data_IF_281555643326
#
_entry.id   IF_281555643326
#
_cell.length_a   1.000
_cell.length_b   1.000
_cell.length_c   1.000
_cell.angle_alpha   90.00
_cell.angle_beta   90.00
_cell.angle_gamma   90.00
#
_symmetry.space_group_name_H-M   'P 1'
#
loop_
_entity.id
_entity.type
_entity.pdbx_description
1 polymer ?
#
# COMPACT_ATOMS: atom_id res chain seq x y z
N UNK A 1 -12.40 5.22 5.85
CA UNK A 1 -12.05 6.25 5.19
C UNK A 1 -11.32 7.51 5.49
N UNK A 2 -9.76 8.22 4.60
CA UNK A 2 -9.38 8.65 4.90
C UNK A 2 -9.29 10.06 3.52
N UNK A 3 -8.61 11.52 4.25
CA UNK A 3 -8.92 12.34 3.70
C UNK A 3 -7.66 13.16 3.53
N UNK A 4 -6.52 13.36 2.32
CA UNK A 4 -5.46 13.68 2.75
C UNK A 4 -4.74 14.32 1.51
N UNK A 5 -3.59 14.95 1.62
CA UNK A 5 -2.72 15.22 0.45
C UNK A 5 -2.48 13.74 -0.17
N UNK A 6 -2.42 13.57 -1.70
CA UNK A 6 -1.99 12.78 -2.72
C UNK A 6 -0.71 13.78 -3.03
N UNK A 7 0.37 12.37 -3.60
CA UNK A 7 1.59 12.98 -4.29
C UNK A 7 1.78 11.70 -5.48
N UNK A 8 2.60 11.75 -6.38
CA UNK A 8 2.35 10.70 -7.10
C UNK A 8 4.18 10.60 -7.68
N UNK A 9 4.73 9.19 -7.95
CA UNK A 9 5.72 9.06 -7.72
C UNK A 9 6.50 8.78 -9.25
N UNK A 10 7.61 8.99 -9.70
CA UNK A 10 7.88 8.67 -11.06
C UNK A 10 8.95 8.27 -11.47
N UNK A 11 9.52 8.30 -12.54
CA UNK A 11 10.37 7.63 -12.90
C UNK A 11 12.09 7.35 -12.46
N UNK A 12 12.37 7.86 -11.33
CA UNK A 12 13.38 7.55 -10.13
C UNK A 12 13.42 6.24 -9.37
N UNK A 13 11.51 5.99 -9.56
CA UNK A 13 11.30 4.73 -8.82
C UNK A 13 11.12 3.41 -10.01
N UNK A 14 11.15 3.88 -11.36
CA UNK A 14 10.31 3.27 -12.19
C UNK A 14 11.39 2.09 -12.15
N UNK A 15 11.00 0.31 -12.00
CA UNK A 15 11.91 -0.86 -12.72
C UNK A 15 12.58 -1.37 -10.96
N UNK A 16 12.17 -0.29 -9.50
CA UNK A 16 12.49 -0.92 -8.29
C UNK A 16 11.70 -1.76 -7.75
N UNK A 17 12.27 -3.11 -6.82
CA UNK A 17 11.12 -3.43 -6.15
C UNK A 17 10.71 -2.97 -4.83
N UNK A 18 9.09 -2.77 -4.46
CA UNK A 18 8.31 -2.52 -4.32
C UNK A 18 8.14 -3.10 -2.70
N UNK A 19 6.97 -2.53 -1.91
CA UNK A 19 7.42 -3.58 -0.41
C UNK A 19 6.69 -4.95 -0.61
N UNK A 20 5.59 -5.61 -1.69
CA UNK A 20 5.09 -6.00 -2.22
C UNK A 20 6.32 -7.28 -2.83
N UNK A 21 7.57 -6.55 -3.31
CA UNK A 21 8.81 -7.67 -3.83
C UNK A 21 8.23 -7.55 -5.32
N UNK A 22 7.52 -6.95 -5.79
CA UNK A 22 7.11 -6.66 -7.45
C UNK A 22 7.73 -5.78 -7.99
N UNK A 23 8.71 -5.24 -9.09
CA UNK A 23 8.93 -4.03 -9.60
C UNK A 23 8.32 -2.82 -9.43
N UNK A 24 8.13 -1.61 -9.65
CA UNK A 24 7.22 -0.87 -9.66
C UNK A 24 6.81 -0.43 -11.02
N UNK A 25 5.93 -0.65 -11.76
CA UNK A 25 5.50 0.21 -13.38
C UNK A 25 5.25 1.13 -13.00
N UNK A 26 5.40 2.49 -13.12
CA UNK A 26 5.23 3.72 -13.26
C UNK A 26 3.92 4.06 -14.18
N UNK A 27 3.82 3.15 -15.10
CA UNK A 27 2.83 3.62 -16.49
C UNK A 27 1.45 2.25 -16.16
N UNK A 28 1.63 1.73 -14.86
CA UNK A 28 0.36 0.64 -14.42
C UNK A 28 -0.26 1.32 -13.06
N UNK A 29 -1.16 0.80 -12.76
CA UNK A 29 -1.70 1.47 -11.99
C UNK A 29 -1.51 1.26 -10.21
N UNK A 30 -1.28 1.70 -9.56
CA UNK A 30 -0.88 1.59 -8.14
C UNK A 30 -0.99 2.54 -7.05
N UNK A 31 -0.48 2.03 -5.72
CA UNK A 31 -0.35 3.67 -4.97
C UNK A 31 0.35 2.70 -3.55
N UNK A 32 0.87 3.52 -3.10
CA UNK A 32 2.13 3.51 -1.66
C UNK A 32 1.32 4.52 -0.68
N UNK A 33 1.14 3.00 0.10
CA UNK A 33 0.37 3.85 1.95
C UNK A 33 0.76 3.35 3.20
N UNK A 34 1.06 4.50 3.94
CA UNK A 34 1.63 3.75 4.92
C UNK A 34 1.25 2.74 6.00
N UNK A 35 0.34 2.70 5.97
CA UNK A 35 -0.82 1.59 6.71
C UNK A 35 -1.34 0.68 6.27
N UNK A 36 -2.22 0.92 5.23
CA UNK A 36 -3.12 0.03 4.40
C UNK A 36 -2.51 -1.28 4.24
N UNK A 37 -2.95 -2.52 4.24
CA UNK A 37 -2.36 -3.60 4.12
C UNK A 37 -2.28 -3.91 2.44
N UNK A 38 -0.58 -4.25 2.58
CA UNK A 38 -0.65 -4.40 0.84
C UNK A 38 -1.23 -5.55 -0.11
N UNK A 39 -1.81 -5.39 -1.21
CA UNK A 39 -2.92 -6.03 -1.85
C UNK A 39 -3.95 -5.75 -1.65
N UNK A 40 -4.11 -4.72 -0.75
CA UNK A 40 -5.29 -3.66 -0.52
C UNK A 40 -6.15 -3.12 -1.94
N UNK A 41 -7.06 -3.43 -2.53
CA UNK A 41 -7.45 -2.30 -3.27
C UNK A 41 -8.27 -0.96 -2.97
N UNK A 42 -8.18 0.10 -3.50
CA UNK A 42 -8.81 1.47 -2.73
C UNK A 42 -9.23 1.84 -3.70
N UNK A 43 -10.35 2.60 -3.69
CA UNK A 43 -10.62 4.27 -4.58
C UNK A 43 -10.01 5.11 -4.17
N UNK A 44 -9.66 6.00 -5.22
CA UNK A 44 -8.92 7.32 -4.49
C UNK A 44 -9.72 8.22 -5.46
N UNK A 45 -10.58 9.16 -4.34
CA UNK A 45 -11.19 10.28 -5.34
C UNK A 45 -10.44 11.43 -5.47
N UNK A 46 -9.84 12.19 -5.84
CA UNK A 46 -9.80 13.48 -6.42
C UNK A 46 -10.62 14.51 -6.50
N UNK A 47 -10.42 14.66 -4.67
CA UNK A 47 -11.89 16.17 -4.00
C UNK A 47 -11.84 17.56 -5.19
N UNK A 48 -10.61 17.48 -5.68
CA UNK A 48 -10.78 18.80 -6.94
C UNK A 48 -11.20 18.97 -7.92
N UNK A 49 -11.59 17.86 -8.18
CA UNK A 49 -12.26 17.42 -10.05
C UNK A 49 -13.24 16.71 -10.21
N UNK A 50 -13.06 15.73 -9.12
CA UNK A 50 -14.66 14.15 -8.98
C UNK A 50 -13.72 12.98 -9.30
N UNK A 51 -12.57 13.22 -10.38
CA UNK A 51 -12.08 11.55 -10.86
C UNK A 51 -11.81 10.89 -9.44
N UNK A 52 -12.12 9.47 -10.13
CA UNK A 52 -11.79 8.29 -9.11
C UNK A 52 -10.87 7.33 -9.99
N UNK A 53 -10.28 6.78 -9.45
CA UNK A 53 -9.21 5.72 -9.93
C UNK A 53 -9.25 4.68 -8.81
N UNK A 54 -9.52 3.00 -8.79
CA UNK A 54 -9.04 2.15 -8.23
C UNK A 54 -7.88 1.16 -8.78
N UNK A 55 -7.43 1.62 -7.74
CA UNK A 55 -5.58 1.07 -7.42
C UNK A 55 -5.35 0.37 -6.02
N UNK A 56 -4.24 -0.97 -6.33
CA UNK A 56 -3.98 -1.97 -5.73
C UNK A 56 -2.45 -0.77 -4.62
N UNK A 57 -2.82 -1.27 -3.39
CA UNK A 57 -1.88 -0.94 -2.58
C UNK A 57 -0.55 -1.65 -2.18
N UNK A 58 0.70 -1.05 -3.16
CA UNK A 58 1.62 -1.98 -3.27
C UNK A 58 3.19 -1.69 -2.69
N UNK A 59 2.93 -0.75 -2.05
CA UNK A 59 4.30 -0.51 -1.23
C UNK A 59 3.96 0.36 -0.26
N UNK A 60 5.01 1.24 0.74
CA UNK A 60 4.93 2.07 1.87
C UNK A 60 5.24 3.37 1.70
N UNK A 61 4.88 4.30 2.18
CA UNK A 61 5.08 5.88 2.28
C UNK A 61 3.46 6.44 1.89
N UNK A 62 3.69 8.26 1.63
CA UNK A 62 4.54 8.28 1.56
C UNK A 62 5.54 8.92 2.81
N UNK A 63 6.57 9.25 3.06
CA UNK A 63 7.11 9.76 4.11
C UNK A 63 7.49 11.13 4.61
N UNK A 64 7.29 11.70 3.30
CA UNK A 64 7.64 13.25 3.22
C UNK A 64 6.16 14.22 3.31
N UNK A 65 6.91 15.48 4.49
CA UNK A 65 5.66 15.84 4.66
C UNK A 65 3.98 15.16 5.72
N UNK A 66 3.06 15.85 4.99
CA UNK A 66 1.80 15.56 5.38
C UNK A 66 1.01 14.34 4.65
N UNK A 67 1.77 13.97 3.56
CA UNK A 67 0.72 13.18 2.32
C UNK A 67 0.74 11.53 3.00
N UNK A 68 -0.28 11.30 2.54
CA UNK A 68 -1.44 9.90 2.88
C UNK A 68 -0.72 8.97 1.73
N UNK A 69 -0.64 9.35 1.14
CA UNK A 69 -0.73 8.42 -0.07
C UNK A 69 -0.08 8.97 -1.49
N UNK A 70 0.88 8.15 -1.90
CA UNK A 70 1.81 8.20 -3.64
C UNK A 70 1.00 7.58 -4.52
N UNK A 71 0.60 7.81 -5.62
CA UNK A 71 -0.17 7.36 -6.61
C UNK A 71 0.78 7.27 -7.71
N UNK A 72 0.81 6.39 -8.51
CA UNK A 72 2.02 6.08 -9.94
C UNK A 72 1.86 6.70 -10.65
N UNK A 73 2.39 7.09 -11.45
CA UNK A 73 2.00 8.40 -12.89
C UNK A 73 1.05 7.89 -13.89
N UNK A 74 0.76 6.41 -13.82
CA UNK A 74 -0.51 6.41 -14.39
C UNK A 74 -1.98 6.08 -14.08
N UNK A 75 -1.88 6.41 -12.39
CA UNK A 75 -3.15 6.56 -11.86
C UNK A 75 -3.28 8.20 -11.27
N UNK A 76 -2.10 9.15 -11.30
CA UNK A 76 -2.32 10.22 -11.58
C UNK A 76 -2.69 10.96 -12.68
N UNK A 77 -2.58 10.42 -14.06
CA UNK A 77 -2.93 10.58 -15.05
C UNK A 77 -4.53 10.54 -14.61
N UNK A 78 -5.24 8.97 -14.41
CA UNK A 78 -6.64 9.14 -14.17
C UNK A 78 -7.01 9.69 -13.35
N UNK A 79 -6.52 10.77 -12.68
CA UNK A 79 -6.87 11.58 -11.83
C UNK A 79 -6.98 12.75 -12.15
N UNK A 80 -5.83 13.52 -12.93
CA UNK A 80 -5.53 14.49 -14.13
C UNK A 80 -4.91 15.32 -12.61
N UNK A 81 -4.23 14.72 -11.93
CA UNK A 81 -3.41 15.75 -11.31
C UNK A 81 -1.69 15.92 -10.96
N UNK A 82 -1.01 14.93 -12.48
CA UNK A 82 -0.01 15.34 -12.93
C UNK A 82 0.85 16.55 -12.90
N UNK A 83 -0.07 17.43 -13.43
CA UNK A 83 1.03 18.57 -13.67
C UNK A 83 0.98 19.19 -12.34
N UNK A 84 -0.02 19.43 -11.75
CA UNK A 84 -0.25 20.16 -10.36
C UNK A 84 1.00 19.42 -9.29
N UNK A 85 0.97 17.74 -9.35
CA UNK A 85 2.02 17.00 -8.38
C UNK A 85 1.29 16.48 -7.11
N UNK A 86 0.08 17.52 -6.13
CA UNK A 86 -0.20 17.38 -5.46
C UNK A 86 -1.80 17.75 -5.45
N UNK A 87 -2.53 16.63 -5.27
CA UNK A 87 -3.81 16.94 -4.65
C UNK A 87 -4.60 15.97 -3.82
N UNK A 88 -5.92 16.87 -3.21
CA UNK A 88 -6.62 16.37 -1.99
C UNK A 88 -7.10 15.13 -2.33
N UNK A 89 -7.81 14.37 -1.70
CA UNK A 89 -8.22 13.48 -2.11
C UNK A 89 -8.45 12.43 -1.17
N UNK A 90 -9.80 11.56 -1.50
CA UNK A 90 -10.31 10.88 -0.45
C UNK A 90 -10.00 9.23 -0.66
N UNK A 91 -9.82 8.43 0.29
CA UNK A 91 -9.44 7.01 0.17
C UNK A 91 -10.77 5.88 0.75
N UNK A 92 -10.91 5.28 -0.26
CA UNK A 92 -11.92 4.19 0.15
C UNK A 92 -11.24 2.83 0.40
N UNK A 93 -11.11 2.29 1.36
CA UNK A 93 -10.84 0.32 1.11
C UNK A 93 -11.88 0.04 0.99
N UNK A 94 -11.88 -0.41 -0.49
CA UNK A 94 -12.99 -1.73 -1.17
C UNK A 94 -12.69 -2.96 -0.72
N UNK A 95 -11.39 -3.95 -0.95
CA UNK A 95 -10.92 -5.12 -0.62
C UNK A 95 -9.98 -4.91 0.32
N UNK A 96 -9.77 -6.13 1.11
CA UNK A 96 -8.26 -6.30 2.02
C UNK A 96 -8.16 -7.85 1.50
N UNK A 97 -6.15 -7.70 1.32
CA UNK A 97 -5.77 -8.96 0.62
C UNK A 97 -6.16 -10.59 1.34
N UNK A 98 -6.47 -11.36 0.77
CA UNK A 98 -6.49 -12.42 1.52
C UNK A 98 -5.74 -13.43 0.75
N UNK A 99 -5.13 -14.32 1.40
CA UNK A 99 -4.16 -15.59 0.41
C UNK A 99 -4.69 -16.62 1.43
N UNK A 100 -5.19 -17.91 0.49
CA UNK A 100 -5.50 -18.97 0.78
C UNK A 100 -4.28 -20.36 0.54
N UNK A 101 -4.50 -20.83 2.07
CA UNK A 101 -3.18 -21.29 2.39
C UNK A 101 -3.68 -23.25 2.93
N UNK A 102 -3.95 -24.32 2.06
CA UNK A 102 -4.21 -25.33 2.45
C UNK A 102 -5.83 -25.57 3.18
N UNK A 103 -6.97 -24.94 2.36
CA UNK A 103 -8.24 -24.68 3.10
C UNK A 103 -8.17 -23.44 4.06
N UNK A 104 -7.15 -22.53 4.35
CA UNK A 104 -7.18 -21.63 5.05
C UNK A 104 -6.69 -20.57 4.99
N UNK A 105 -7.24 -19.70 4.94
CA UNK A 105 -6.97 -18.22 4.72
C UNK A 105 -6.26 -16.97 5.64
N UNK A 106 -5.27 -16.59 5.65
CA UNK A 106 -4.10 -15.34 6.01
C UNK A 106 -4.18 -14.28 5.62
N UNK A 107 -4.96 -13.11 6.40
CA UNK A 107 -4.67 -12.04 6.20
C UNK A 107 -3.18 -11.07 6.26
N UNK A 108 -2.77 -10.43 5.30
CA UNK A 108 -1.50 -9.91 5.06
C UNK A 108 -1.83 -8.42 5.68
N UNK A 109 -1.36 -8.05 6.29
CA UNK A 109 -1.57 -6.51 6.49
C UNK A 109 -0.34 -5.30 5.60
N UNK A 110 1.13 -6.02 5.32
CA UNK A 110 1.71 -5.45 5.29
C UNK A 110 3.15 -6.20 4.96
N UNK A 111 4.38 -5.69 4.25
CA UNK A 111 5.55 -6.53 3.81
C UNK A 111 6.63 -5.25 4.11
N UNK A 112 8.06 -5.66 4.74
CA UNK A 112 8.83 -4.77 5.29
C UNK A 112 9.83 -4.75 5.07
N UNK A 113 10.91 -3.85 4.40
CA UNK A 113 12.15 -4.38 4.39
C UNK A 113 12.98 -4.37 5.50
N UNK A 114 12.23 -3.41 6.54
CA UNK A 114 12.88 -3.39 7.82
C UNK A 114 11.96 -3.48 9.09
N UNK A 115 12.85 -4.68 9.75
CA UNK A 115 11.97 -5.30 10.84
C UNK A 115 11.26 -4.67 11.99
N UNK A 116 11.52 -3.48 12.25
CA UNK A 116 11.03 -2.27 13.01
C UNK A 116 9.67 -1.87 12.72
N UNK A 117 9.31 -1.44 11.49
CA UNK A 117 8.55 -1.49 10.73
C UNK A 117 7.12 -2.61 10.85
N UNK A 118 8.19 -3.62 10.29
CA UNK A 118 6.88 -4.59 10.74
C UNK A 118 6.36 -3.91 12.37
N UNK A 119 7.20 -4.79 13.00
CA UNK A 119 6.82 -4.76 14.75
C UNK A 119 5.59 -3.54 15.01
N UNK A 120 6.16 -2.26 14.23
CA UNK A 120 5.09 -1.46 15.03
C UNK A 120 3.81 -1.55 13.92
N UNK A 121 3.93 -2.27 12.67
CA UNK A 121 2.20 -2.60 12.16
C UNK A 121 1.77 -3.63 13.28
N UNK A 122 2.59 -4.65 13.73
CA UNK A 122 2.13 -5.67 14.35
C UNK A 122 1.68 -5.32 15.79
N UNK A 123 2.63 -3.98 16.43
CA UNK A 123 2.01 -3.64 17.51
C UNK A 123 0.34 -2.78 17.54
N UNK A 124 0.37 -1.85 16.85
CA UNK A 124 -0.83 -1.20 16.30
C UNK A 124 -2.16 -2.38 16.19
N UNK A 125 -2.01 -4.08 15.47
CA UNK A 125 -2.90 -4.62 14.93
C UNK A 125 -3.39 -5.46 16.43
N UNK A 126 -2.61 -5.50 17.18
CA UNK A 126 -2.54 -6.31 18.35
C UNK A 126 -3.67 -5.13 19.62
N UNK A 127 -3.04 -3.66 19.41
CA UNK A 127 -3.90 -3.11 19.87
C UNK A 127 -5.25 -2.92 20.10
N UNK A 128 -5.83 -3.67 19.33
CA UNK A 128 -7.12 -3.83 18.47
C UNK A 128 -7.54 -5.06 18.62
N UNK A 129 -6.95 -5.83 19.06
CA UNK A 129 -7.53 -7.09 20.16
C UNK A 129 -6.98 -8.13 19.28
N UNK A 130 -5.87 -8.46 17.83
CA UNK A 130 -5.98 -9.46 16.95
C UNK A 130 -4.27 -9.87 17.50
N UNK A 131 -4.18 -11.12 16.93
CA UNK A 131 -2.63 -12.01 17.25
C UNK A 131 -1.83 -11.73 15.68
N UNK A 132 -1.14 -10.96 15.44
CA UNK A 132 -0.57 -11.03 13.93
C UNK A 132 0.92 -11.64 14.14
N UNK A 133 1.28 -12.33 13.51
CA UNK A 133 2.65 -12.63 13.18
C UNK A 133 3.48 -11.93 11.99
N UNK A 134 4.63 -12.15 12.95
CA UNK A 134 5.58 -11.58 11.32
C UNK A 134 6.70 -12.60 10.99
N UNK A 135 7.01 -12.77 9.96
CA UNK A 135 7.11 -13.79 8.88
C UNK A 135 8.47 -13.18 8.18
N UNK A 136 9.63 -14.15 8.45
CA UNK A 136 10.96 -13.34 7.27
C UNK A 136 10.96 -14.12 5.74
N UNK A 137 10.87 -13.28 4.81
CA UNK A 137 11.09 -14.36 3.27
C UNK A 137 12.09 -13.29 3.16
N UNK A 138 12.12 -14.07 1.85
CA UNK A 138 13.39 -13.32 0.92
C UNK A 138 12.59 -12.96 -0.41
N UNK A 139 12.76 -11.96 -0.90
CA UNK A 139 11.83 -11.68 -2.55
C UNK A 139 13.08 -10.90 -2.96
N UNK A 140 13.19 -11.28 -4.38
CA UNK A 140 14.21 -10.93 -5.13
C UNK A 140 15.32 -10.78 -4.70
N UNK A 141 15.90 -11.27 -3.73
CA UNK A 141 17.31 -11.50 -3.22
C UNK A 141 17.26 -10.41 -2.30
N UNK A 142 16.06 -9.91 -1.66
CA UNK A 142 16.31 -8.95 -0.47
C UNK A 142 15.29 -9.89 0.19
N UNK A 143 15.57 -9.53 1.82
CA UNK A 143 15.26 -9.81 3.00
C UNK A 143 13.20 -9.26 3.47
N UNK A 144 12.59 -9.46 3.47
CA UNK A 144 11.26 -9.14 3.89
C UNK A 144 10.79 -9.09 5.23
N UNK A 145 9.77 -8.50 5.64
CA UNK A 145 9.51 -9.25 7.00
C UNK A 145 7.74 -8.99 6.82
N UNK A 146 6.90 -9.52 6.82
CA UNK A 146 5.37 -9.74 6.57
C UNK A 146 4.56 -9.91 7.67
N UNK A 147 4.06 -9.04 8.03
CA UNK A 147 2.70 -9.00 9.10
C UNK A 147 1.70 -9.56 8.52
N UNK A 148 1.34 -10.93 9.25
CA UNK A 148 -0.14 -11.74 9.08
C UNK A 148 -1.06 -11.65 10.47
N UNK A 149 -2.20 -11.79 10.04
CA UNK A 149 -3.12 -12.36 11.09
C UNK A 149 -3.38 -13.99 10.67
N UNK A 150 -3.20 -14.52 11.66
CA UNK A 150 -3.40 -15.84 11.73
C UNK A 150 -4.26 -16.69 10.60
N UNK A 151 -4.48 -17.90 10.29
CA UNK A 151 -5.21 -18.65 9.77
C UNK A 151 -6.51 -19.09 10.04
N UNK A 152 -7.53 -18.45 9.02
CA UNK A 152 -9.04 -18.71 9.04
C UNK A 152 -9.33 -19.81 8.53
N UNK A 153 -10.30 -20.53 8.85
CA UNK A 153 -10.83 -21.61 8.00
C UNK A 153 -12.28 -21.34 7.56
#
# INVERSE_FOLDING_TARGET
MEVGTASWYGEEFHGRPTAMGEPYNMYGLSAAHKTIPLGSRVRVTNLENGRQVVVPVIDRGPFVGDRVIDMSYGAARRLDMVECGLARVRIEVLELPQFYTGGRYTLQFGAFSVEENARKLAGLIESRGYQPSIEEATVYGSRVYRVRLGAFT
#
